data_IF_158589447623
#
_entry.id   IF_158589447623
#
_cell.length_a   1.000
_cell.length_b   1.000
_cell.length_c   1.000
_cell.angle_alpha   90.00
_cell.angle_beta   90.00
_cell.angle_gamma   90.00
#
_symmetry.space_group_name_H-M   'P 1'
#
loop_
_entity.id
_entity.type
_entity.pdbx_description
1 polymer ?
#
# COMPACT_ATOMS: atom_id res chain seq x y z
N UNK A 1 9.07 1.66 19.54
CA UNK A 1 10.27 1.65 20.07
C UNK A 1 10.94 2.11 19.15
N UNK A 2 12.26 2.70 19.74
CA UNK A 2 12.90 3.03 19.35
C UNK A 2 14.63 2.57 18.70
N UNK A 3 14.96 1.65 17.87
CA UNK A 3 15.98 0.75 17.67
C UNK A 3 17.12 1.93 16.79
N UNK A 4 18.32 2.04 17.50
CA UNK A 4 19.83 2.28 17.37
C UNK A 4 20.17 1.62 16.30
N UNK A 5 20.72 1.59 15.80
CA UNK A 5 21.93 0.28 15.01
C UNK A 5 22.45 1.81 14.04
N UNK A 6 24.40 1.27 13.72
CA UNK A 6 25.23 1.75 13.15
C UNK A 6 25.02 0.58 11.61
N UNK A 7 25.96 1.12 10.63
CA UNK A 7 26.22 0.23 9.78
C UNK A 7 26.92 -0.81 10.45
N UNK A 8 28.13 -0.50 11.23
CA UNK A 8 28.74 -2.19 11.52
C UNK A 8 27.81 -3.07 12.79
N UNK A 9 26.89 -2.85 13.19
CA UNK A 9 26.45 -3.76 13.59
C UNK A 9 25.29 -4.31 12.49
N UNK A 10 24.51 -3.72 11.32
CA UNK A 10 24.12 -4.53 10.44
C UNK A 10 25.12 -5.85 9.96
N UNK A 11 26.43 -4.68 9.56
CA UNK A 11 27.56 -5.64 9.30
C UNK A 11 28.19 -7.17 9.80
N UNK A 12 27.86 -7.16 11.02
CA UNK A 12 27.67 -8.16 11.69
C UNK A 12 27.09 -9.27 11.18
N UNK A 13 25.49 -9.10 10.43
CA UNK A 13 24.25 -9.45 9.72
C UNK A 13 25.06 -10.41 8.62
N UNK A 14 24.51 -11.55 8.51
CA UNK A 14 24.92 -12.55 7.34
C UNK A 14 24.65 -11.19 6.04
N UNK A 15 25.04 -11.38 4.58
CA UNK A 15 24.48 -9.78 3.59
C UNK A 15 23.17 -10.18 3.18
N UNK A 16 22.64 -11.72 3.13
CA UNK A 16 21.31 -11.81 2.47
C UNK A 16 20.45 -11.38 3.68
N UNK A 17 20.49 -11.25 5.02
CA UNK A 17 19.81 -10.82 6.19
C UNK A 17 19.97 -9.21 6.23
N UNK A 18 20.83 -8.89 6.26
CA UNK A 18 20.89 -7.57 6.47
C UNK A 18 20.09 -6.67 5.19
N UNK A 19 20.16 -6.93 4.03
CA UNK A 19 20.18 -7.02 2.30
C UNK A 19 18.12 -6.94 2.25
N UNK A 20 17.67 -8.57 2.98
CA UNK A 20 16.24 -8.88 3.11
C UNK A 20 15.57 -7.84 4.46
N UNK A 21 15.98 -7.33 5.94
CA UNK A 21 15.97 -6.33 6.52
C UNK A 21 15.58 -5.28 5.99
N UNK A 22 16.66 -4.46 5.28
CA UNK A 22 16.68 -3.06 4.65
C UNK A 22 15.56 -2.92 3.64
N UNK A 23 15.25 -4.40 2.81
CA UNK A 23 14.27 -4.15 1.75
C UNK A 23 13.05 -4.38 2.20
N UNK A 24 12.69 -4.96 2.90
CA UNK A 24 11.46 -5.20 3.60
C UNK A 24 11.33 -3.70 4.51
N UNK A 25 11.79 -3.25 5.23
CA UNK A 25 11.57 -2.27 6.06
C UNK A 25 11.50 -1.46 5.02
N UNK A 26 12.21 -0.67 3.66
CA UNK A 26 11.55 0.06 2.55
C UNK A 26 10.34 -0.17 2.23
N UNK A 27 9.96 -1.60 1.72
CA UNK A 27 8.17 -1.87 1.32
C UNK A 27 7.78 -1.44 2.75
N UNK A 28 7.43 -1.72 3.92
CA UNK A 28 6.87 -1.40 4.87
C UNK A 28 6.71 0.22 5.11
N UNK A 29 8.21 1.28 4.68
CA UNK A 29 7.72 2.42 4.73
C UNK A 29 6.36 2.79 3.29
N UNK A 30 6.87 2.27 2.13
CA UNK A 30 6.51 2.81 1.09
C UNK A 30 5.08 2.20 1.09
N UNK A 31 4.26 1.19 1.83
CA UNK A 31 3.24 0.44 1.69
C UNK A 31 2.34 1.37 3.01
N UNK A 32 3.16 1.86 4.25
CA UNK A 32 2.54 3.27 4.78
C UNK A 32 2.05 4.46 4.24
N UNK A 33 2.88 4.82 3.66
CA UNK A 33 2.95 6.11 3.35
C UNK A 33 1.54 5.65 2.29
N UNK A 34 1.70 4.88 1.22
CA UNK A 34 0.46 4.90 -0.07
C UNK A 34 -0.87 4.41 0.76
N UNK A 35 -0.87 3.78 1.73
CA UNK A 35 -2.27 3.41 2.46
C UNK A 35 -2.69 4.83 3.16
N UNK A 36 -2.20 4.91 4.15
CA UNK A 36 -2.25 6.47 4.53
C UNK A 36 -2.45 7.65 3.58
N UNK A 37 -2.15 7.85 2.40
CA UNK A 37 -2.51 8.60 1.36
C UNK A 37 -3.87 8.33 0.80
N UNK A 38 -4.03 6.89 0.36
CA UNK A 38 -5.74 6.38 0.09
C UNK A 38 -6.29 6.80 1.37
N UNK A 39 -6.24 6.70 2.62
CA UNK A 39 -7.45 6.79 3.24
C UNK A 39 -7.68 8.32 3.74
N UNK A 40 -6.41 8.98 3.63
CA UNK A 40 -6.43 10.82 3.34
C UNK A 40 -7.31 10.99 2.59
N UNK A 41 -7.41 10.37 1.63
CA UNK A 41 -7.80 10.97 -0.01
C UNK A 41 -9.53 10.50 0.38
N UNK A 42 -9.87 9.20 0.75
CA UNK A 42 -11.04 8.49 0.60
C UNK A 42 -12.02 9.76 2.20
N UNK A 43 -10.74 9.82 3.15
CA UNK A 43 -11.50 10.76 3.74
C UNK A 43 -11.85 12.68 3.82
N UNK A 44 -11.15 12.80 2.62
CA UNK A 44 -11.28 14.27 1.79
C UNK A 44 -12.25 14.56 1.12
N UNK A 45 -13.47 13.84 1.05
CA UNK A 45 -14.44 13.78 0.00
C UNK A 45 -15.37 14.91 0.07
N UNK A 46 -15.56 15.75 1.16
CA UNK A 46 -16.16 16.73 1.98
C UNK A 46 -15.84 18.10 0.99
N UNK A 47 -16.76 18.96 0.64
CA UNK A 47 -16.59 20.04 -0.17
C UNK A 47 -16.54 20.72 -1.35
N UNK A 48 -16.58 21.62 -2.21
CA UNK A 48 -17.42 21.65 -3.38
C UNK A 48 -17.11 20.65 -4.37
N UNK A 49 -17.16 20.89 -5.80
CA UNK A 49 -17.16 19.35 -6.69
C UNK A 49 -15.53 19.24 -7.25
N UNK A 50 -15.33 20.37 -7.24
CA UNK A 50 -13.31 20.13 -7.23
C UNK A 50 -12.31 19.55 -6.33
N UNK A 51 -13.11 20.10 -5.13
CA UNK A 51 -11.96 19.15 -3.64
C UNK A 51 -12.84 17.54 -4.07
N UNK A 52 -14.24 17.15 -3.56
CA UNK A 52 -14.23 16.17 -4.11
C UNK A 52 -13.46 15.06 -4.95
N UNK A 53 -13.11 15.84 -6.35
CA UNK A 53 -12.69 15.35 -7.79
C UNK A 53 -11.40 15.08 -7.59
N UNK A 54 -10.95 15.63 -6.99
CA UNK A 54 -8.87 15.60 -6.12
C UNK A 54 -8.94 14.61 -5.57
N UNK A 55 -9.71 14.46 -4.31
CA UNK A 55 -9.88 13.20 -3.68
C UNK A 55 -9.99 12.06 -3.94
N UNK A 56 -11.35 11.78 -4.89
CA UNK A 56 -11.27 10.72 -5.82
C UNK A 56 -9.86 10.33 -6.66
N UNK A 57 -9.58 11.60 -7.28
CA UNK A 57 -8.36 11.32 -7.96
C UNK A 57 -7.22 10.72 -7.04
N UNK A 58 -6.68 11.71 -6.20
CA UNK A 58 -5.34 10.91 -4.91
C UNK A 58 -5.99 9.84 -4.20
N UNK A 59 -7.46 9.41 -4.25
CA UNK A 59 -7.65 8.05 -3.82
C UNK A 59 -7.20 7.01 -4.73
N UNK A 60 -7.54 7.16 -6.05
CA UNK A 60 -7.48 5.91 -7.17
C UNK A 60 -6.22 6.44 -7.64
N UNK A 61 -5.34 6.82 -7.23
CA UNK A 61 -3.32 7.14 -8.07
C UNK A 61 -3.19 6.27 -6.56
N UNK A 62 -3.45 6.73 -5.52
CA UNK A 62 -3.21 5.70 -4.41
C UNK A 62 -2.82 3.80 -4.25
N UNK A 63 -4.70 3.70 -4.65
CA UNK A 63 -4.82 2.43 -4.92
C UNK A 63 -4.13 1.76 -5.79
N UNK A 64 -4.48 2.75 -6.85
CA UNK A 64 -3.39 2.21 -8.07
C UNK A 64 -1.59 1.50 -7.63
N UNK A 65 -0.98 2.65 -7.31
CA UNK A 65 0.28 2.69 -6.44
C UNK A 65 0.74 1.28 -5.90
N UNK A 66 -0.41 1.41 -4.71
CA UNK A 66 0.04 0.34 -3.39
C UNK A 66 -0.54 -0.80 -4.14
N UNK A 67 -1.86 -1.37 -5.05
CA UNK A 67 -1.90 -2.12 -5.98
C UNK A 67 -0.42 -2.69 -6.53
N UNK A 68 0.13 -1.98 -7.40
CA UNK A 68 1.34 -2.12 -7.69
C UNK A 68 2.75 -2.88 -6.87
N UNK A 69 2.75 -2.07 -5.84
CA UNK A 69 3.55 -1.81 -5.25
C UNK A 69 3.74 -3.36 -4.03
N UNK A 70 2.17 -3.66 -4.12
CA UNK A 70 1.81 -4.54 -3.13
C UNK A 70 2.35 -5.88 -4.17
N UNK A 71 1.88 -6.15 -5.44
CA UNK A 71 2.18 -7.33 -6.10
C UNK A 71 3.60 -7.14 -6.69
N UNK A 72 4.92 -6.09 -6.45
CA UNK A 72 6.00 -6.37 -6.56
C UNK A 72 6.53 -6.61 -5.28
N UNK A 73 6.06 -6.23 -4.25
CA UNK A 73 6.80 -6.53 -2.99
C UNK A 73 6.16 -7.90 -2.44
N UNK A 74 5.39 -8.45 -3.10
CA UNK A 74 5.44 -10.45 -3.09
C UNK A 74 6.26 -10.93 -3.53
N UNK A 75 6.85 -10.29 -4.96
CA UNK A 75 7.46 -11.02 -5.70
C UNK A 75 8.79 -10.89 -4.91
N UNK A 76 9.33 -9.89 -4.21
CA UNK A 76 10.27 -9.53 -3.63
C UNK A 76 10.60 -10.85 -2.49
N UNK A 77 9.45 -10.62 -1.24
CA UNK A 77 9.00 -12.14 -0.59
C UNK A 77 9.41 -13.33 -0.78
N UNK A 78 8.94 -13.27 -2.16
CA UNK A 78 8.74 -14.86 -2.31
C UNK A 78 10.72 -15.03 -3.38
N UNK A 79 11.28 -13.88 -3.31
CA UNK A 79 12.82 -14.21 -3.71
C UNK A 79 13.30 -15.38 -2.26
N UNK A 80 14.24 -15.99 -3.36
CA UNK A 80 15.18 -17.15 -2.26
C UNK A 80 15.77 -16.55 -1.42
N UNK A 81 16.22 -15.51 -1.75
CA UNK A 81 17.58 -14.45 -0.42
C UNK A 81 16.26 -14.06 0.90
N UNK A 82 15.04 -13.88 0.60
CA UNK A 82 14.08 -13.34 1.74
C UNK A 82 13.77 -14.24 1.99
N UNK A 83 13.15 -15.70 1.61
CA UNK A 83 13.05 -16.63 2.05
C UNK A 83 13.82 -17.57 2.94
N UNK A 84 15.13 -17.41 2.54
CA UNK A 84 16.12 -18.12 2.99
C UNK A 84 16.51 -17.46 4.50
N UNK A 85 16.74 -16.61 4.05
CA UNK A 85 16.89 -15.52 6.00
C UNK A 85 15.78 -15.30 6.51
N UNK A 86 14.30 -15.49 6.35
CA UNK A 86 13.27 -15.87 7.09
C UNK A 86 13.22 -16.86 7.80
N UNK A 87 13.77 -18.03 7.03
CA UNK A 87 13.54 -19.43 7.90
C UNK A 87 14.77 -19.15 8.74
N UNK A 88 15.56 -19.13 8.44
CA UNK A 88 17.02 -19.31 9.32
C UNK A 88 16.85 -17.91 10.48
N UNK A 89 16.79 -17.33 10.85
CA UNK A 89 15.91 -15.88 11.58
C UNK A 89 14.99 -16.95 12.45
N UNK A 90 13.92 -17.49 11.80
CA UNK A 90 12.42 -18.01 12.56
C UNK A 90 13.21 -19.20 13.75
N UNK A 91 14.06 -20.16 12.45
CA UNK A 91 14.64 -21.39 13.64
C UNK A 91 15.46 -20.79 14.45
N UNK A 92 16.16 -19.98 14.46
CA UNK A 92 17.23 -19.40 15.59
C UNK A 92 16.37 -18.56 16.97
N UNK A 93 15.45 -17.60 16.02
CA UNK A 93 14.11 -17.03 17.18
C UNK A 93 13.18 -18.02 17.90
N UNK A 94 12.48 -18.93 17.46
CA UNK A 94 12.07 -20.02 17.98
C UNK A 94 12.96 -20.90 19.27
N UNK A 95 14.10 -21.30 18.65
CA UNK A 95 14.84 -21.66 19.78
C UNK A 95 15.49 -20.75 21.08
N UNK A 96 16.06 -19.59 20.71
CA UNK A 96 16.52 -18.69 21.70
C UNK A 96 15.27 -17.94 22.42
N UNK A 97 13.62 -17.34 21.55
CA UNK A 97 13.03 -17.06 22.27
C UNK A 97 11.51 -17.34 21.91
N UNK A 98 11.57 -18.67 22.93
CA UNK A 98 9.93 -19.30 22.29
C UNK A 98 8.46 -18.48 22.31
N UNK A 99 8.56 -17.27 23.13
CA UNK A 99 7.52 -16.33 23.46
C UNK A 99 7.37 -15.63 22.27
N UNK A 100 8.04 -15.83 21.65
CA UNK A 100 7.69 -14.74 20.35
C UNK A 100 7.07 -15.78 18.92
N UNK A 101 7.11 -17.08 19.23
CA UNK A 101 6.68 -18.15 18.42
C UNK A 101 5.11 -17.68 17.90
N UNK A 102 4.08 -17.02 18.40
CA UNK A 102 2.83 -16.26 18.23
C UNK A 102 3.23 -15.95 16.74
N UNK A 103 3.74 -14.86 16.95
CA UNK A 103 4.46 -13.29 16.49
C UNK A 103 5.12 -13.64 14.99
N UNK A 104 5.75 -15.70 14.92
CA UNK A 104 6.44 -15.87 14.22
C UNK A 104 5.12 -16.47 12.99
N UNK A 105 4.84 -17.12 13.67
CA UNK A 105 3.46 -18.05 13.28
C UNK A 105 2.65 -16.96 12.37
N UNK A 106 2.13 -15.77 13.31
CA UNK A 106 1.03 -14.64 12.06
C UNK A 106 2.23 -14.43 10.91
N UNK A 107 3.19 -14.31 11.07
CA UNK A 107 4.13 -13.78 9.84
C UNK A 107 4.46 -15.33 8.70
N UNK A 108 4.28 -16.12 9.00
CA UNK A 108 4.30 -16.88 7.78
C UNK A 108 2.84 -17.38 7.65
N UNK A 109 1.90 -17.23 8.15
CA UNK A 109 -0.09 -16.73 8.01
C UNK A 109 0.13 -15.80 6.80
N UNK A 110 0.55 -14.60 7.28
CA UNK A 110 0.31 -13.11 6.71
C UNK A 110 1.07 -13.58 5.14
N UNK A 111 1.65 -14.08 5.20
CA UNK A 111 3.14 -14.50 3.54
C UNK A 111 2.05 -15.51 3.14
N UNK A 112 1.57 -16.26 3.96
CA UNK A 112 0.88 -17.52 2.68
C UNK A 112 -0.78 -16.64 2.47
N UNK A 113 -1.37 -15.65 3.40
CA UNK A 113 -2.70 -14.91 2.56
C UNK A 113 -2.39 -13.86 1.83
N UNK A 114 -1.12 -13.08 1.98
CA UNK A 114 -0.38 -12.37 0.72
C UNK A 114 0.00 -12.81 -0.56
N UNK A 115 0.47 -13.94 -0.39
CA UNK A 115 0.04 -14.95 -1.63
C UNK A 115 -1.21 -15.19 -2.16
N UNK A 116 -2.02 -15.73 -1.54
CA UNK A 116 -3.77 -15.97 -1.39
C UNK A 116 -4.60 -14.59 -1.80
N UNK A 117 -4.06 -13.40 -1.56
CA UNK A 117 -4.86 -11.96 -1.81
C UNK A 117 -4.36 -11.49 -3.44
N UNK A 118 -3.51 -12.12 -4.04
CA UNK A 118 -2.88 -11.77 -5.21
C UNK A 118 -3.11 -13.04 -6.05
N UNK A 119 -3.84 -13.38 -6.58
CA UNK A 119 -3.92 -14.88 -7.34
C UNK A 119 -4.20 -14.16 -8.76
N UNK A 120 -3.34 -15.53 -10.09
CA UNK A 120 -3.12 -14.48 -11.15
C UNK A 120 -4.40 -13.73 -11.98
N UNK A 121 -5.72 -13.81 -11.68
CA UNK A 121 -6.75 -12.98 -12.18
C UNK A 121 -7.44 -12.25 -10.64
N UNK A 122 -6.69 -11.89 -10.03
CA UNK A 122 -6.93 -11.04 -8.63
C UNK A 122 -7.45 -9.49 -9.31
N UNK A 123 -7.95 -8.88 -8.84
CA UNK A 123 -7.65 -7.56 -8.67
C UNK A 123 -6.83 -6.47 -8.81
N UNK A 124 -6.10 -7.11 -7.50
CA UNK A 124 -4.56 -6.62 -7.51
C UNK A 124 -3.56 -6.51 -8.41
N UNK A 125 -3.03 -7.98 -9.11
CA UNK A 125 -2.75 -8.12 -10.19
C UNK A 125 -3.07 -8.13 -11.45
N UNK A 126 -4.26 -7.34 -12.09
CA UNK A 126 -5.05 -7.12 -12.98
C UNK A 126 -4.74 -5.26 -13.39
N UNK A 127 -4.83 -4.80 -11.58
CA UNK A 127 -4.35 -3.20 -11.44
C UNK A 127 -3.31 -3.09 -11.75
N UNK A 128 -1.90 -3.36 -11.04
CA UNK A 128 -0.68 -3.99 -11.90
C UNK A 128 -0.20 -3.65 -12.77
N UNK A 129 -1.10 -4.60 -13.51
CA UNK A 129 -0.85 -5.05 -14.87
C UNK A 129 -1.53 -3.68 -16.02
N UNK A 130 -2.62 -3.24 -15.70
CA UNK A 130 -3.90 -2.63 -16.68
C UNK A 130 -3.58 -1.23 -15.99
N UNK A 131 -3.06 -0.88 -14.68
CA UNK A 131 -3.16 0.73 -14.55
C UNK A 131 -2.27 1.10 -13.34
N UNK A 132 -1.89 0.19 -13.02
CA UNK A 132 -0.59 0.85 -12.18
C UNK A 132 0.66 1.88 -12.25
N UNK A 133 1.51 1.02 -13.46
CA UNK A 133 2.89 1.96 -13.79
C UNK A 133 2.51 1.96 -15.31
N UNK A 134 1.49 2.29 -15.86
CA UNK A 134 1.62 2.76 -17.22
C UNK A 134 -0.62 2.64 -17.64
N UNK A 135 -0.60 3.33 -18.90
CA UNK A 135 -1.96 3.88 -19.28
C UNK A 135 -1.89 2.63 -20.29
N UNK A 136 -2.73 2.05 -20.48
CA UNK A 136 -3.52 1.24 -21.60
C UNK A 136 -4.43 1.62 -22.29
N UNK A 137 -4.17 2.08 -23.37
CA UNK A 137 -4.89 2.27 -24.94
C UNK A 137 -6.14 1.40 -24.74
N UNK A 138 -6.19 0.50 -24.64
CA UNK A 138 -7.35 -0.87 -24.77
C UNK A 138 -8.24 -0.35 -23.84
N UNK A 139 -7.55 0.01 -22.61
CA UNK A 139 -8.54 -0.35 -21.11
C UNK A 139 -9.55 1.59 -21.28
N UNK A 140 -8.69 2.20 -21.70
CA UNK A 140 -9.17 3.70 -21.82
C UNK A 140 -10.46 3.64 -22.68
N UNK A 141 -10.30 2.98 -24.33
CA UNK A 141 -11.35 2.75 -24.88
C UNK A 141 -12.14 2.10 -24.34
N UNK A 142 -12.21 0.89 -23.84
CA UNK A 142 -13.41 0.33 -23.30
C UNK A 142 -13.75 0.59 -22.43
N UNK A 143 -13.11 2.22 -21.68
CA UNK A 143 -14.10 2.89 -20.52
C UNK A 143 -14.53 3.95 -21.28
N UNK A 144 -14.13 4.90 -21.81
CA UNK A 144 -14.60 5.69 -22.58
C UNK A 144 -16.42 5.41 -23.63
N UNK A 145 -16.22 4.16 -24.12
CA UNK A 145 -17.35 3.23 -24.81
C UNK A 145 -18.43 3.35 -23.91
N UNK A 146 -18.15 3.23 -22.63
CA UNK A 146 -19.03 2.58 -21.38
C UNK A 146 -20.01 4.29 -20.83
N UNK A 147 -18.90 5.28 -21.04
CA UNK A 147 -19.56 6.08 -20.12
C UNK A 147 -20.67 6.94 -21.22
N UNK A 148 -21.39 7.37 -20.35
CA UNK A 148 -23.23 7.92 -20.50
C UNK A 148 -22.87 9.00 -21.84
N UNK A 149 -23.42 8.88 -22.87
CA UNK A 149 -23.27 10.35 -24.03
C UNK A 149 -23.19 11.64 -23.47
N UNK A 150 -24.41 11.54 -22.54
CA UNK A 150 -24.87 13.30 -21.81
C UNK A 150 -24.14 13.18 -20.52
N UNK A 151 -23.15 11.93 -19.88
CA UNK A 151 -21.98 13.02 -18.74
C UNK A 151 -21.20 14.14 -18.81
N UNK A 152 -21.55 14.63 -18.03
CA UNK A 152 -20.42 16.05 -17.68
C UNK A 152 -19.43 15.41 -17.00
N UNK A 153 -18.28 16.07 -18.03
CA UNK A 153 -17.02 15.75 -17.71
C UNK A 153 -16.14 17.42 -17.51
N UNK A 154 -15.72 16.88 -16.40
CA UNK A 154 -15.06 18.72 -15.87
C UNK A 154 -13.44 18.40 -15.80
N UNK A 155 -12.60 19.67 -15.98
CA UNK A 155 -11.48 19.87 -15.69
C UNK A 155 -11.61 20.47 -14.64
N UNK A 156 -10.56 20.94 -13.67
CA UNK A 156 -10.20 22.13 -12.72
C UNK A 156 -9.27 22.48 -13.03
N UNK A 157 -9.28 23.93 -13.41
CA UNK A 157 -7.79 24.68 -13.93
C UNK A 157 -7.70 25.46 -13.02
N UNK A 158 -6.09 25.34 -12.24
CA UNK A 158 -5.69 26.20 -10.92
C UNK A 158 -4.60 27.13 -11.73
N UNK A 159 -4.36 28.35 -11.18
CA UNK A 159 -3.29 29.14 -11.01
C UNK A 159 -2.12 27.96 -10.66
N UNK A 160 -2.39 27.35 -9.99
CA UNK A 160 -0.66 26.75 -9.86
C UNK A 160 -1.00 25.59 -10.88
N UNK A 161 0.18 25.10 -10.84
CA UNK A 161 0.03 24.03 -11.97
C UNK A 161 0.12 22.44 -11.45
N UNK A 162 0.29 22.57 -10.10
CA UNK A 162 0.39 21.34 -9.13
C UNK A 162 -1.38 21.25 -7.96
N UNK A 163 -2.17 22.28 -8.72
CA UNK A 163 -3.64 22.34 -8.43
C UNK A 163 -4.49 21.74 -9.61
N UNK A 164 -4.24 21.86 -10.68
CA UNK A 164 -4.86 21.29 -11.88
C UNK A 164 -5.20 20.01 -11.92
N UNK A 165 -6.40 19.59 -11.55
CA UNK A 165 -7.35 18.52 -11.82
C UNK A 165 -7.92 18.14 -13.47
N UNK A 166 -7.46 17.15 -14.32
CA UNK A 166 -8.11 16.39 -15.70
C UNK A 166 -9.18 15.52 -15.07
N UNK A 167 -10.66 15.71 -14.30
CA UNK A 167 -11.74 15.57 -13.89
C UNK A 167 -12.35 13.99 -15.07
N UNK A 168 -12.09 14.74 -16.32
CA UNK A 168 -12.50 13.29 -17.46
C UNK A 168 -11.42 12.55 -17.46
N UNK A 169 -10.27 12.59 -17.34
CA UNK A 169 -9.31 11.63 -17.48
C UNK A 169 -9.65 10.16 -16.24
N UNK A 170 -9.75 10.94 -15.14
CA UNK A 170 -10.06 10.52 -13.94
C UNK A 170 -11.60 9.76 -13.61
N UNK A 171 -12.29 10.40 -14.72
CA UNK A 171 -14.15 9.68 -14.29
C UNK A 171 -13.83 8.50 -15.64
N UNK A 172 -12.94 8.33 -16.13
CA UNK A 172 -12.35 7.24 -17.59
C UNK A 172 -11.68 6.00 -16.56
N UNK A 173 -11.09 6.61 -15.63
CA UNK A 173 -9.83 5.18 -14.46
C UNK A 173 -10.79 4.91 -13.95
N UNK A 174 -11.62 5.81 -13.08
CA UNK A 174 -12.85 5.20 -11.97
C UNK A 174 -14.10 4.09 -12.64
N UNK A 175 -14.24 4.67 -13.79
CA UNK A 175 -15.08 3.69 -14.39
C UNK A 175 -14.33 2.64 -15.50
N UNK A 176 -13.20 2.77 -15.47
CA UNK A 176 -12.40 1.09 -15.78
C UNK A 176 -12.60 0.31 -14.25
N UNK A 177 -11.60 1.14 -13.55
CA UNK A 177 -11.65 0.14 -12.18
C UNK A 177 -13.16 -0.02 -12.15
N UNK A 178 -13.93 0.07 -12.08
CA UNK A 178 -15.46 -0.45 -11.50
C UNK A 178 -15.73 -1.02 -12.81
N UNK A 179 -15.79 -1.27 -13.66
CA UNK A 179 -15.46 -2.10 -14.54
C UNK A 179 -14.92 -3.94 -14.30
N UNK A 180 -13.58 -3.20 -14.10
CA UNK A 180 -12.60 -4.98 -13.64
C UNK A 180 -13.12 -5.09 -12.40
N UNK A 181 -13.88 -4.59 -11.63
CA UNK A 181 -14.57 -4.98 -10.23
C UNK A 181 -15.93 -5.65 -10.61
N UNK A 182 -16.91 -5.15 -11.58
CA UNK A 182 -18.10 -5.67 -12.04
C UNK A 182 -18.80 -4.70 -11.21
N UNK A 183 -18.58 -3.73 -10.82
CA UNK A 183 -19.45 -3.06 -10.04
C UNK A 183 -19.83 -1.54 -11.00
N UNK A 184 -21.09 -1.38 -10.68
CA UNK A 184 -21.92 -0.49 -11.76
C UNK A 184 -21.44 1.00 -10.96
N UNK A 185 -20.99 0.97 -9.46
CA UNK A 185 -21.22 2.63 -8.92
C UNK A 185 -19.29 2.44 -8.75
N UNK A 186 -18.59 4.00 -9.25
CA UNK A 186 -17.51 3.77 -9.22
C UNK A 186 -17.01 4.32 -7.85
N UNK A 187 -18.02 4.90 -6.81
CA UNK A 187 -17.11 5.07 -5.26
C UNK A 187 -17.15 3.52 -4.68
N UNK A 188 -18.09 2.98 -4.90
CA UNK A 188 -18.06 1.21 -4.43
C UNK A 188 -17.18 0.48 -4.70
N UNK A 189 -16.67 0.56 -6.12
CA UNK A 189 -15.78 0.07 -6.92
C UNK A 189 -14.48 0.06 -6.16
N UNK A 190 -14.58 1.70 -5.63
CA UNK A 190 -12.74 2.33 -5.39
C UNK A 190 -12.51 1.70 -3.67
N UNK A 191 -14.08 2.03 -3.06
CA UNK A 191 -14.09 1.31 -1.81
C UNK A 191 -13.29 0.07 -1.85
N UNK A 192 -14.27 -0.72 -2.49
CA UNK A 192 -13.89 -2.65 -2.72
C UNK A 192 -12.76 -2.39 -2.71
N UNK A 193 -11.74 -1.64 -3.89
CA UNK A 193 -10.39 -2.24 -4.18
C UNK A 193 -9.45 -1.94 -2.67
N UNK A 194 -9.91 -0.45 -2.41
CA UNK A 194 -8.78 0.15 -1.35
C UNK A 194 -8.89 -1.33 -0.06
N UNK A 195 -10.39 -1.38 0.23
CA UNK A 195 -10.38 -3.15 1.11
C UNK A 195 -9.46 -4.15 0.84
N UNK A 196 -10.10 -4.54 -0.26
CA UNK A 196 -8.77 -5.59 -0.85
C UNK A 196 -7.51 -5.13 -0.50
N UNK A 197 -6.93 -4.67 -0.90
CA UNK A 197 -5.64 -3.58 -1.33
C UNK A 197 -5.06 -3.35 0.22
N UNK A 198 -5.52 -2.92 1.50
CA UNK A 198 -5.77 -2.80 2.45
C UNK A 198 -5.58 -4.28 3.13
N UNK A 199 -6.05 -4.89 3.38
CA UNK A 199 -5.91 -5.97 3.58
C UNK A 199 -4.73 -7.14 3.30
N UNK A 200 -4.73 -6.84 1.90
CA UNK A 200 -3.58 -7.09 1.10
C UNK A 200 -1.45 -6.42 2.53
N UNK A 201 -2.38 -5.25 2.13
CA UNK A 201 -0.96 -4.45 3.33
C UNK A 201 -1.11 -5.56 4.09
N UNK A 202 -2.71 -5.49 4.99
CA UNK A 202 -1.78 -6.25 6.68
C UNK A 202 -1.22 -7.56 6.31
N UNK A 203 -1.57 -8.29 5.16
CA UNK A 203 -1.03 -9.65 5.30
C UNK A 203 0.50 -9.42 5.25
N UNK A 204 1.16 -8.49 4.03
CA UNK A 204 2.49 -8.14 4.38
C UNK A 204 2.87 -7.45 5.35
N UNK A 205 2.27 -6.70 6.05
CA UNK A 205 2.76 -5.80 7.24
C UNK A 205 3.11 -7.12 8.08
N UNK A 206 2.27 -7.85 8.38
CA UNK A 206 2.21 -9.29 9.55
C UNK A 206 3.57 -10.11 8.94
N UNK A 207 4.07 -10.49 8.07
CA UNK A 207 5.60 -11.22 7.44
C UNK A 207 6.55 -9.97 8.04
N UNK A 208 6.58 -9.02 7.47
CA UNK A 208 7.61 -7.48 7.44
C UNK A 208 7.66 -7.73 8.93
N UNK A 209 6.44 -7.98 9.89
CA UNK A 209 6.73 -7.57 11.16
C UNK A 209 7.39 -8.69 12.18
N UNK A 210 6.77 -9.76 11.72
CA UNK A 210 8.13 -11.29 12.49
C UNK A 210 9.64 -11.09 11.80
N UNK A 211 9.55 -10.85 10.16
CA UNK A 211 10.81 -10.94 10.15
C UNK A 211 11.45 -10.01 10.68
N UNK A 212 11.66 -8.83 10.81
CA UNK A 212 11.92 -7.37 11.81
C UNK A 212 12.49 -7.71 13.31
N UNK A 213 11.46 -8.42 13.95
CA UNK A 213 11.67 -8.28 14.95
C UNK A 213 12.74 -9.81 15.01
N UNK A 214 12.24 -10.75 14.58
CA UNK A 214 13.51 -12.15 14.00
C UNK A 214 14.65 -11.14 14.00
N UNK A 215 14.71 -10.56 12.83
CA UNK A 215 16.41 -9.78 12.47
C UNK A 215 16.70 -8.78 13.98
N UNK A 216 15.84 -7.88 14.44
CA UNK A 216 16.58 -7.52 15.46
C UNK A 216 16.90 -8.08 16.89
N UNK A 217 16.52 -9.31 16.83
CA UNK A 217 16.57 -10.12 18.40
C UNK A 217 18.09 -10.57 17.77
N UNK A 218 17.93 -11.06 17.07
CA UNK A 218 19.41 -11.84 16.46
C UNK A 218 20.33 -11.05 16.88
N UNK A 219 20.35 -9.46 15.85
CA UNK A 219 21.26 -8.46 15.56
C UNK A 219 21.67 -7.39 15.86
N UNK A 220 20.84 -6.87 16.52
CA UNK A 220 20.27 -5.27 16.85
C UNK A 220 20.17 -5.38 18.43
N UNK A 221 19.88 -6.42 19.38
CA UNK A 221 19.83 -5.92 20.77
C UNK A 221 18.45 -5.71 21.25
N UNK A 222 17.80 -6.10 20.46
CA UNK A 222 16.19 -5.83 21.17
C UNK A 222 16.01 -7.12 21.83
N UNK A 223 15.21 -6.84 22.47
CA UNK A 223 14.59 -7.68 23.86
C UNK A 223 13.78 -7.59 23.80
N UNK A 224 12.82 -8.92 24.12
CA UNK A 224 11.38 -8.77 24.27
C UNK A 224 10.88 -7.77 25.44
N UNK A 225 9.52 -7.46 25.19
CA UNK A 225 8.72 -6.22 25.82
C UNK A 225 9.41 -4.94 26.30
N UNK A 226 10.61 -4.21 25.40
CA UNK A 226 10.77 -2.84 25.85
C UNK A 226 9.70 -2.20 24.68
N UNK A 227 9.63 -0.87 25.80
CA UNK A 227 8.29 -0.20 25.36
C UNK A 227 8.24 0.31 24.02
N UNK A 228 6.74 0.54 23.68
CA UNK A 228 6.90 1.39 22.31
C UNK A 228 6.89 2.61 22.21
N UNK A 229 6.91 3.40 21.22
CA UNK A 229 6.73 4.75 21.06
C UNK A 229 5.00 4.55 20.63
N UNK A 230 5.02 5.62 21.58
CA UNK A 230 3.60 5.84 21.71
C UNK A 230 3.51 7.68 20.51
N UNK A 231 3.12 7.06 19.31
CA UNK A 231 3.11 8.27 18.41
C UNK A 231 1.63 8.74 18.83
N UNK A 232 1.29 10.47 18.95
CA UNK A 232 0.26 10.88 19.55
C UNK A 232 -0.58 10.43 17.56
N UNK A 233 -1.42 9.15 17.78
CA UNK A 233 -2.06 9.53 16.47
C UNK A 233 -3.63 10.51 16.12
N UNK A 234 -3.59 11.38 15.37
CA UNK A 234 -4.50 11.86 15.01
C UNK A 234 -5.82 10.74 14.47
N UNK A 235 -6.69 10.87 14.57
CA UNK A 235 -7.62 9.51 14.17
C UNK A 235 -7.65 9.39 12.46
N UNK A 236 -6.83 8.02 11.88
CA UNK A 236 -6.94 8.15 10.51
C UNK A 236 -8.04 8.17 9.61
N UNK A 237 -9.14 8.83 10.12
CA UNK A 237 -10.42 9.73 9.65
C UNK A 237 -10.21 10.88 9.50
N UNK A 238 -9.34 11.49 10.43
CA UNK A 238 -9.01 13.09 10.62
C UNK A 238 -7.50 13.55 9.82
N UNK A 239 -7.15 12.72 8.96
CA UNK A 239 -5.91 12.71 8.18
C UNK A 239 -6.81 13.11 6.89
N UNK A 240 -6.18 14.75 6.30
CA UNK A 240 -6.56 15.33 5.64
C UNK A 240 -5.66 15.45 4.49
N UNK A 241 -5.87 15.55 2.78
CA UNK A 241 -4.62 15.84 2.33
C UNK A 241 -4.69 17.42 1.96
N UNK A 242 -3.74 18.09 2.21
CA UNK A 242 -3.66 19.56 2.24
C UNK A 242 -4.02 19.67 0.28
N UNK A 243 -5.31 19.80 0.13
CA UNK A 243 -5.98 20.47 -1.25
C UNK A 243 -5.22 22.31 -1.35
N UNK A 244 -4.48 22.30 -1.72
CA UNK A 244 -4.13 24.10 -2.22
C UNK A 244 -5.28 24.64 -2.75
N UNK A 245 -6.40 24.33 -3.12
CA UNK A 245 -7.29 25.03 -3.72
C UNK A 245 -8.19 25.73 -3.36
N UNK A 246 -7.79 26.99 -3.21
CA UNK A 246 -8.60 28.58 -2.76
C UNK A 246 -9.65 28.36 -4.06
N UNK A 247 -10.85 28.10 -3.72
CA UNK A 247 -11.90 28.29 -4.96
C UNK A 247 -12.05 30.65 -4.74
N UNK A 248 -12.68 30.53 -5.94
CA UNK A 248 -12.91 31.83 -5.74
C UNK A 248 -13.94 31.84 -5.03
N UNK A 249 -14.67 32.99 -3.95
CA UNK A 249 -15.33 33.15 -3.17
C UNK A 249 -16.63 33.53 -3.94
#
# INVERSE_FOLDING_TARGET
MELRYSRADLEAAPRHHRLAFLGLAQVANESSLLLRLALASVNSMEGNQAVRDSAQAGALFAVRMLAGHVSESRLFVDTLEVSSAFRELREWALEEHPDIGELLDTAVAGRTALAAAIPKRGLIRRLRHEASFHVDPELIEASYARLPADMEMVDHHAVEVGNSIFGAAETLHLTALAHILGEADVQVALNEAQNQISDAVGHLGDFINGFSVAFSLRYLGLRPGMPGIEVESELLTDIKFPLFIHGPE
#
